data_IF_629211185884
#
_entry.id   IF_629211185884
#
_cell.length_a   1.000
_cell.length_b   1.000
_cell.length_c   1.000
_cell.angle_alpha   90.00
_cell.angle_beta   90.00
_cell.angle_gamma   90.00
#
_symmetry.space_group_name_H-M   'P 1'
#
loop_
_entity.id
_entity.type
_entity.pdbx_description
1 polymer ?
#
# COMPACT_ATOMS: atom_id res chain seq x y z
N UNK A 1 23.77 36.13 -14.02
CA UNK A 1 22.92 36.30 -12.87
C UNK A 1 22.33 34.65 -12.52
N UNK A 2 21.47 34.26 -13.75
CA UNK A 2 20.97 32.88 -13.68
C UNK A 2 21.59 31.77 -13.67
N UNK A 3 22.62 31.51 -14.11
CA UNK A 3 23.91 30.69 -14.13
C UNK A 3 24.35 30.46 -12.54
N UNK A 4 24.73 31.31 -11.99
CA UNK A 4 25.53 31.73 -10.97
C UNK A 4 24.14 31.47 -9.60
N UNK A 5 23.06 31.73 -10.08
CA UNK A 5 22.00 31.23 -9.35
C UNK A 5 21.32 30.08 -9.05
N UNK A 6 21.41 28.94 -10.71
CA UNK A 6 21.07 28.06 -10.90
C UNK A 6 22.32 27.06 -10.19
N UNK A 7 23.72 27.21 -10.43
CA UNK A 7 24.85 26.34 -9.56
C UNK A 7 24.88 26.95 -8.02
N UNK A 8 23.88 27.97 -7.45
CA UNK A 8 24.50 28.35 -6.08
C UNK A 8 22.87 26.95 -5.97
N UNK A 9 21.92 26.90 -6.17
CA UNK A 9 20.81 26.48 -5.93
C UNK A 9 20.92 24.65 -5.89
N UNK A 10 21.74 24.36 -7.12
CA UNK A 10 22.49 22.50 -7.53
C UNK A 10 23.52 22.77 -5.87
N UNK A 11 24.00 23.52 -5.82
CA UNK A 11 24.89 22.87 -4.63
C UNK A 11 24.96 23.39 -3.26
N UNK A 12 23.97 24.42 -2.76
CA UNK A 12 23.01 24.85 -1.50
C UNK A 12 22.78 23.77 -1.37
N UNK A 13 22.50 23.68 0.46
CA UNK A 13 22.11 22.36 1.16
C UNK A 13 20.81 23.01 1.56
N UNK A 14 19.92 22.00 1.31
CA UNK A 14 18.37 22.13 1.73
C UNK A 14 18.60 22.22 3.22
N UNK A 15 17.95 23.67 3.67
CA UNK A 15 17.94 23.66 5.35
C UNK A 15 17.35 22.70 6.08
N UNK A 16 16.06 21.84 5.41
CA UNK A 16 15.48 20.83 6.10
C UNK A 16 15.83 19.53 6.31
N UNK A 17 16.61 18.99 4.94
CA UNK A 17 17.25 18.19 4.39
C UNK A 17 18.93 17.81 4.19
N UNK A 18 19.31 18.48 5.00
CA UNK A 18 21.06 18.94 4.70
C UNK A 18 21.18 18.39 3.81
N UNK A 19 21.18 18.08 2.69
CA UNK A 19 21.74 17.76 1.20
C UNK A 19 21.57 18.65 0.63
N UNK A 20 22.33 18.63 -0.87
CA UNK A 20 22.19 19.49 -2.04
C UNK A 20 21.26 18.81 -3.07
N UNK A 21 20.93 19.20 -4.33
CA UNK A 21 20.56 18.44 -5.66
C UNK A 21 21.63 18.05 -5.76
N UNK A 22 22.95 18.86 -6.49
CA UNK A 22 23.93 18.07 -6.96
C UNK A 22 24.03 16.44 -6.28
N UNK A 23 24.13 16.68 -4.74
CA UNK A 23 24.81 15.82 -3.68
C UNK A 23 23.79 14.23 -3.94
N UNK A 24 22.19 14.79 -4.36
CA UNK A 24 21.31 13.95 -4.20
C UNK A 24 21.18 13.05 -5.96
N UNK A 25 21.52 14.18 -7.35
CA UNK A 25 21.68 13.34 -8.41
C UNK A 25 23.07 12.28 -8.06
N UNK A 26 24.24 12.80 -7.69
CA UNK A 26 25.43 11.98 -7.96
C UNK A 26 25.17 10.51 -7.40
N UNK A 27 24.22 10.41 -6.09
CA UNK A 27 23.95 9.26 -5.13
C UNK A 27 22.55 9.01 -5.97
N UNK A 28 21.97 9.09 -6.63
CA UNK A 28 20.45 8.50 -7.17
C UNK A 28 21.52 8.02 -8.76
N UNK A 29 22.51 8.60 -9.20
CA UNK A 29 23.22 7.81 -10.38
C UNK A 29 24.16 6.73 -9.85
N UNK A 30 24.75 6.95 -8.87
CA UNK A 30 25.31 5.19 -8.10
C UNK A 30 24.15 4.94 -8.09
N UNK A 31 23.36 4.77 -7.29
CA UNK A 31 22.40 3.90 -6.68
C UNK A 31 21.94 3.18 -8.12
N UNK A 32 21.83 4.10 -9.22
CA UNK A 32 21.12 3.37 -10.44
C UNK A 32 22.14 2.31 -10.88
N UNK A 33 23.37 2.64 -10.74
CA UNK A 33 24.18 1.71 -11.41
C UNK A 33 24.16 0.23 -11.08
N UNK A 34 23.80 0.25 -10.26
CA UNK A 34 23.54 -0.92 -8.88
C UNK A 34 22.82 -1.82 -9.88
N UNK A 35 23.25 -3.81 -10.01
CA UNK A 35 22.51 -4.47 -10.21
C UNK A 35 21.91 -5.61 -8.92
N UNK A 36 20.41 -5.44 -8.79
CA UNK A 36 19.23 -5.18 -9.87
C UNK A 36 19.51 -3.35 -9.09
N UNK A 37 18.64 -3.02 -10.25
CA UNK A 37 18.79 -1.71 -10.24
C UNK A 37 17.21 -1.17 -9.09
N UNK A 38 16.99 -0.34 -8.33
CA UNK A 38 15.95 -0.42 -7.13
C UNK A 38 14.87 0.34 -8.47
N UNK A 39 13.99 0.21 -7.88
CA UNK A 39 12.66 0.31 -8.55
C UNK A 39 11.45 0.64 -7.63
N UNK A 40 11.65 1.37 -6.55
CA UNK A 40 10.70 1.94 -5.52
C UNK A 40 9.66 3.19 -6.06
N UNK A 41 8.68 2.97 -6.07
CA UNK A 41 7.68 4.12 -6.32
C UNK A 41 7.42 5.21 -5.20
N UNK A 42 7.57 4.21 -3.97
CA UNK A 42 6.75 5.25 -3.15
C UNK A 42 7.70 6.72 -2.96
N UNK A 43 6.86 7.91 -2.55
CA UNK A 43 7.40 9.03 -2.49
C UNK A 43 6.85 9.28 -1.06
N UNK A 44 8.47 9.77 -0.10
CA UNK A 44 8.00 10.46 0.92
C UNK A 44 7.58 12.04 1.10
N UNK A 45 6.73 12.20 1.97
CA UNK A 45 5.95 13.37 2.11
C UNK A 45 7.43 14.60 2.88
N UNK A 46 7.41 15.63 3.02
CA UNK A 46 8.51 16.57 3.23
C UNK A 46 8.84 16.53 5.26
N UNK A 47 7.48 16.23 5.84
CA UNK A 47 7.29 15.63 7.32
C UNK A 47 8.83 14.56 7.69
N UNK A 48 8.54 13.62 6.34
CA UNK A 48 9.09 12.04 6.49
C UNK A 48 10.23 12.15 5.85
N UNK A 49 10.83 12.91 5.00
CA UNK A 49 12.09 13.40 4.37
C UNK A 49 12.90 14.13 5.69
N UNK A 50 12.24 14.82 6.53
CA UNK A 50 12.99 15.48 7.58
C UNK A 50 13.36 14.52 8.59
N UNK A 51 12.49 13.60 9.37
CA UNK A 51 12.56 12.97 10.14
C UNK A 51 13.75 11.67 9.63
N UNK A 52 13.70 11.44 8.33
CA UNK A 52 14.52 10.52 8.16
C UNK A 52 16.04 10.94 7.62
N UNK A 53 15.85 12.48 7.19
CA UNK A 53 17.11 13.21 7.14
C UNK A 53 18.78 13.01 8.44
N UNK A 54 18.29 12.64 9.50
CA UNK A 54 19.08 11.85 10.25
C UNK A 54 18.98 11.34 11.25
N UNK A 55 18.07 10.21 10.54
CA UNK A 55 17.42 8.85 10.75
C UNK A 55 17.80 7.73 10.27
N UNK A 56 18.48 7.94 8.61
CA UNK A 56 18.48 6.72 7.84
C UNK A 56 19.24 5.90 8.46
N UNK A 57 20.34 6.06 9.08
CA UNK A 57 20.77 4.61 9.35
C UNK A 57 20.07 3.66 10.15
N UNK A 58 19.51 4.35 10.98
CA UNK A 58 18.38 3.64 11.97
C UNK A 58 17.42 2.73 10.88
N UNK A 59 16.10 3.75 10.12
CA UNK A 59 15.28 3.19 9.14
C UNK A 59 16.07 2.07 8.48
N UNK A 60 17.47 2.12 7.97
CA UNK A 60 17.83 1.26 6.76
C UNK A 60 17.78 -0.17 7.39
N UNK A 61 18.63 0.00 9.28
CA UNK A 61 18.75 -1.27 10.31
C UNK A 61 17.03 -1.98 10.51
N UNK A 62 16.05 -0.89 11.07
CA UNK A 62 14.98 -1.30 11.32
C UNK A 62 14.20 -1.96 10.04
N UNK A 63 14.67 -1.88 8.97
CA UNK A 63 13.90 -2.26 7.53
C UNK A 63 14.93 -3.63 7.27
N UNK A 64 16.33 -3.91 7.86
CA UNK A 64 16.83 -5.25 7.56
C UNK A 64 16.24 -5.99 8.72
N UNK A 65 16.27 -5.81 9.67
CA UNK A 65 15.69 -6.56 10.65
C UNK A 65 14.56 -6.80 10.48
N UNK A 66 13.12 -6.19 9.75
CA UNK A 66 11.87 -6.52 9.08
C UNK A 66 11.95 -7.56 8.61
N UNK A 67 13.16 -7.28 7.29
CA UNK A 67 13.49 -8.34 6.15
C UNK A 67 13.37 -9.98 6.78
N UNK A 68 14.94 -9.82 7.58
CA UNK A 68 14.87 -10.99 8.09
C UNK A 68 14.15 -11.88 8.86
N UNK A 69 13.15 -10.93 9.21
CA UNK A 69 12.07 -11.75 10.40
C UNK A 69 11.01 -12.27 9.80
N UNK A 70 11.53 -12.12 8.08
CA UNK A 70 10.20 -12.32 6.87
C UNK A 70 9.33 -11.47 6.10
N UNK A 71 9.11 -10.27 7.10
CA UNK A 71 8.24 -9.27 6.98
C UNK A 71 7.54 -9.15 5.17
N UNK A 72 8.46 -9.08 4.10
CA UNK A 72 8.30 -9.11 2.96
C UNK A 72 8.55 -10.49 1.96
N UNK A 73 8.33 -11.54 2.98
CA UNK A 73 7.98 -12.90 2.47
C UNK A 73 5.84 -13.01 1.54
N UNK A 74 5.19 -12.48 2.81
CA UNK A 74 3.84 -11.91 2.52
C UNK A 74 3.35 -11.10 1.97
N UNK A 75 3.13 -10.71 1.40
CA UNK A 75 2.11 -9.17 1.16
C UNK A 75 0.63 -9.07 1.63
N UNK A 76 0.26 -8.38 0.87
CA UNK A 76 -1.59 -7.79 1.49
C UNK A 76 -2.50 -8.81 0.28
N UNK A 77 -1.77 -9.34 -0.27
CA UNK A 77 -2.53 -10.61 -1.85
C UNK A 77 -2.26 -11.94 -1.07
N UNK A 78 -1.32 -12.32 -0.61
CA UNK A 78 -0.91 -13.35 0.14
C UNK A 78 -1.04 -13.91 1.38
N UNK A 79 -1.31 -13.12 2.26
CA UNK A 79 -1.70 -13.39 3.80
C UNK A 79 -2.77 -12.64 4.31
N UNK A 80 -3.85 -13.45 4.61
CA UNK A 80 -4.91 -12.32 5.45
C UNK A 80 -4.38 -11.91 7.10
N UNK A 81 -2.79 -11.95 7.17
CA UNK A 81 -2.28 -12.09 8.30
C UNK A 81 -1.36 -10.77 8.18
N UNK A 82 -1.47 -10.39 6.38
CA UNK A 82 -0.78 -8.75 6.58
C UNK A 82 -0.81 -8.13 7.37
N UNK A 83 0.14 -7.06 7.72
CA UNK A 83 -0.59 -6.11 8.41
C UNK A 83 -0.98 -6.47 9.71
N UNK A 84 -0.99 -7.24 10.47
CA UNK A 84 -1.70 -7.50 11.62
C UNK A 84 -0.60 -7.48 12.64
N UNK A 85 -1.19 -6.48 14.14
CA UNK A 85 -0.28 -6.44 14.98
C UNK A 85 -0.70 -7.89 16.29
N UNK A 86 -0.49 -8.04 17.11
CA UNK A 86 -0.60 -8.48 18.25
C UNK A 86 0.20 -8.51 19.50
N UNK A 87 -0.85 -8.65 20.55
CA UNK A 87 0.32 -8.22 22.13
C UNK A 87 0.86 -9.29 22.45
N UNK A 88 0.90 -10.48 21.97
CA UNK A 88 1.78 -12.18 22.27
C UNK A 88 1.23 -12.63 21.24
N UNK A 89 2.36 -13.33 21.47
CA UNK A 89 2.40 -14.38 20.41
C UNK A 89 0.89 -15.67 20.67
N UNK A 90 0.62 -15.87 22.04
CA UNK A 90 -0.21 -16.43 22.26
C UNK A 90 -2.11 -16.02 22.13
N UNK A 91 -1.93 -14.57 21.97
CA UNK A 91 -3.21 -13.97 21.00
C UNK A 91 -2.96 -14.64 20.10
N UNK A 92 -1.87 -14.31 19.29
CA UNK A 92 -1.57 -14.45 17.59
C UNK A 92 -2.47 -16.52 17.34
N UNK A 93 -1.69 -17.21 18.39
CA UNK A 93 -2.00 -18.64 18.37
C UNK A 93 -3.62 -18.71 18.54
N UNK A 94 -4.05 -17.87 19.51
CA UNK A 94 -5.33 -17.96 19.88
C UNK A 94 -6.50 -18.07 18.51
N UNK A 95 -5.80 -16.71 17.65
CA UNK A 95 -7.11 -15.80 16.80
C UNK A 95 -6.54 -17.20 15.28
N UNK A 96 -5.34 -17.68 15.69
CA UNK A 96 -5.23 -18.66 14.54
C UNK A 96 -5.95 -19.84 14.83
N UNK A 97 -6.00 -20.51 15.87
CA UNK A 97 -6.78 -21.79 16.15
C UNK A 97 -8.51 -21.24 15.95
N UNK A 98 -8.59 -20.38 16.41
CA UNK A 98 -10.30 -19.72 16.47
C UNK A 98 -10.69 -19.24 14.63
N UNK A 99 -9.19 -19.00 13.70
CA UNK A 99 -9.94 -19.16 12.25
C UNK A 99 -9.84 -20.35 11.74
N UNK A 100 -8.84 -21.32 12.68
CA UNK A 100 -8.69 -22.87 12.24
C UNK A 100 -10.57 -23.62 12.39
N UNK A 101 -11.09 -23.21 13.63
CA UNK A 101 -11.99 -23.86 13.68
C UNK A 101 -13.47 -22.99 13.60
N UNK A 102 -12.91 -21.76 13.06
CA UNK A 102 -14.43 -21.51 11.96
C UNK A 102 -14.47 -21.77 10.46
N UNK A 103 -13.06 -21.89 10.32
CA UNK A 103 -13.09 -22.51 8.50
C UNK A 103 -13.43 -23.98 8.80
N UNK A 104 -13.20 -24.72 9.66
CA UNK A 104 -12.98 -26.21 9.41
C UNK A 104 -14.37 -26.84 9.55
N UNK A 105 -15.39 -26.08 10.77
CA UNK A 105 -16.49 -26.49 11.58
C UNK A 105 -17.15 -25.80 11.54
N UNK A 106 -17.07 -24.55 12.54
CA UNK A 106 -18.31 -23.70 12.64
C UNK A 106 -19.26 -23.19 11.10
N UNK A 107 -18.30 -22.49 10.47
CA UNK A 107 -18.60 -21.50 9.51
C UNK A 107 -20.05 -22.92 8.67
N UNK A 108 -18.78 -23.78 7.81
CA UNK A 108 -19.83 -24.39 6.97
C UNK A 108 -20.65 -25.44 7.97
N UNK A 109 -20.64 -25.48 8.84
CA UNK A 109 -21.92 -26.13 9.65
C UNK A 109 -23.24 -25.14 9.87
N UNK A 110 -22.88 -23.99 9.90
CA UNK A 110 -23.86 -22.74 10.08
C UNK A 110 -24.43 -22.53 8.46
N UNK A 111 -24.00 -22.81 7.48
CA UNK A 111 -24.47 -22.44 6.04
C UNK A 111 -25.19 -23.51 5.71
N UNK A 112 -24.53 -25.15 5.95
CA UNK A 112 -25.27 -26.22 5.75
C UNK A 112 -27.08 -25.79 6.54
N UNK A 113 -26.62 -25.92 7.73
CA UNK A 113 -27.92 -25.24 8.70
C UNK A 113 -29.20 -24.19 8.02
N UNK A 114 -28.26 -23.34 7.66
CA UNK A 114 -28.72 -21.94 7.48
C UNK A 114 -29.79 -22.30 5.65
N UNK A 115 -29.14 -23.05 5.04
CA UNK A 115 -29.36 -23.12 3.42
C UNK A 115 -30.85 -24.31 3.80
N UNK A 116 -30.39 -25.01 4.73
CA UNK A 116 -31.35 -26.17 4.99
C UNK A 116 -32.76 -25.49 5.75
N UNK A 117 -32.53 -24.77 6.78
CA UNK A 117 -33.73 -23.76 7.16
C UNK A 117 -34.29 -22.99 6.56
N UNK A 118 -33.41 -21.98 5.20
CA UNK A 118 -34.13 -20.96 4.90
C UNK A 118 -34.98 -21.59 3.43
N UNK A 119 -34.26 -23.24 2.85
CA UNK A 119 -35.02 -24.33 2.17
C UNK A 119 -36.61 -24.44 2.50
N UNK A 120 -36.84 -24.87 3.69
CA UNK A 120 -38.36 -24.93 4.19
C UNK A 120 -38.89 -23.88 4.19
N UNK A 121 -38.32 -22.38 3.55
CA UNK A 121 -39.06 -21.78 3.43
C UNK A 121 -39.15 -20.98 1.49
N UNK A 122 -39.64 -19.88 1.50
CA UNK A 122 -39.79 -19.45 0.05
C UNK A 122 -38.88 -18.00 0.06
N UNK A 123 -38.00 -17.91 0.68
CA UNK A 123 -36.87 -16.52 1.26
C UNK A 123 -36.07 -17.08 -0.03
N UNK A 124 -35.85 -15.99 -0.86
CA UNK A 124 -34.23 -15.86 -1.67
C UNK A 124 -33.40 -16.50 -0.63
N UNK A 125 -32.23 -17.20 -0.81
CA UNK A 125 -31.16 -17.37 0.05
C UNK A 125 -30.03 -16.51 0.10
N UNK A 126 -29.61 -16.30 1.40
CA UNK A 126 -28.58 -15.62 2.20
C UNK A 126 -27.50 -15.27 1.22
N UNK A 127 -26.48 -14.09 1.14
CA UNK A 127 -24.89 -14.22 0.77
C UNK A 127 -24.02 -14.17 1.94
N UNK A 128 -24.36 -13.65 2.91
CA UNK A 128 -23.92 -13.71 4.16
C UNK A 128 -24.57 -13.38 5.40
N UNK A 129 -23.80 -14.13 6.43
CA UNK A 129 -23.58 -14.59 7.94
C UNK A 129 -24.81 -13.38 8.63
N UNK A 130 -24.34 -11.98 8.30
CA UNK A 130 -25.33 -11.16 8.54
C UNK A 130 -26.49 -10.76 8.23
N UNK A 131 -26.41 -11.32 6.98
CA UNK A 131 -28.02 -11.66 6.18
C UNK A 131 -29.05 -12.37 6.83
N UNK A 132 -28.05 -13.91 6.93
CA UNK A 132 -28.59 -15.05 7.97
C UNK A 132 -29.27 -14.67 8.87
N UNK A 133 -27.92 -13.89 9.88
CA UNK A 133 -28.83 -13.15 11.49
C UNK A 133 -30.38 -12.39 11.36
N UNK A 134 -30.41 -11.90 10.06
CA UNK A 134 -31.43 -10.70 9.87
C UNK A 134 -32.52 -11.85 9.25
N UNK A 135 -32.53 -13.01 9.04
CA UNK A 135 -34.07 -13.85 8.41
C UNK A 135 -33.86 -14.66 9.72
N UNK A 136 -32.69 -14.94 10.38
CA UNK A 136 -33.76 -15.53 11.53
C UNK A 136 -34.32 -14.61 12.41
N UNK A 137 -33.71 -13.53 12.83
CA UNK A 137 -34.34 -12.08 14.05
C UNK A 137 -35.42 -11.90 13.15
N UNK A 138 -36.37 -11.84 11.79
CA UNK A 138 -37.10 -11.73 11.22
C UNK A 138 -38.33 -13.21 11.53
N UNK A 139 -37.87 -14.22 11.28
CA UNK A 139 -38.68 -15.69 11.55
C UNK A 139 -38.83 -16.29 12.72
N UNK A 140 -38.15 -15.73 13.86
CA UNK A 140 -38.59 -15.15 14.94
C UNK A 140 -39.62 -14.38 15.69
N UNK A 141 -39.38 -13.45 15.03
CA UNK A 141 -40.49 -12.03 15.57
C UNK A 141 -41.54 -12.54 14.96
N UNK A 142 -41.66 -13.22 13.20
CA UNK A 142 -42.84 -13.71 13.26
C UNK A 142 -43.45 -14.66 13.65
N UNK A 143 -42.64 -15.69 14.32
CA UNK A 143 -43.33 -17.09 15.15
C UNK A 143 -43.68 -16.17 16.47
N UNK A 144 -43.32 -15.00 17.18
CA UNK A 144 -43.85 -14.16 18.31
C UNK A 144 -44.73 -14.06 17.89
N UNK A 145 -45.26 -12.73 16.98
CA UNK A 145 -46.63 -12.70 16.37
C UNK A 145 -47.34 -13.96 16.29
N UNK A 146 -47.21 -14.72 15.47
CA UNK A 146 -48.19 -15.66 15.22
C UNK A 146 -48.63 -16.54 16.80
N UNK A 147 -48.12 -16.42 17.62
CA UNK A 147 -48.35 -16.93 19.24
C UNK A 147 -48.98 -16.32 19.17
N UNK A 148 -49.37 -15.15 18.96
CA UNK A 148 -50.83 -14.50 19.29
C UNK A 148 -51.95 -13.69 18.42
N UNK A 149 -51.46 -13.62 16.91
CA UNK A 149 -52.37 -13.67 16.22
C UNK A 149 -52.42 -14.92 14.63
N UNK A 150 -53.40 -15.33 14.32
CA UNK A 150 -53.84 -16.04 13.87
C UNK A 150 -52.99 -15.63 12.25
N UNK A 151 -52.34 -16.24 11.20
CA UNK A 151 -52.00 -16.42 10.38
C UNK A 151 -52.82 -15.21 9.17
N UNK A 152 -53.93 -14.84 9.10
CA UNK A 152 -54.27 -14.15 8.58
C UNK A 152 -54.33 -12.41 8.56
N UNK A 153 -53.44 -12.32 9.64
CA UNK A 153 -52.54 -10.44 9.91
C UNK A 153 -51.48 -10.25 8.98
N UNK A 154 -51.04 -11.59 7.99
CA UNK A 154 -49.78 -11.27 7.43
C UNK A 154 -50.58 -11.33 6.01
N UNK A 155 -51.61 -12.07 5.64
CA UNK A 155 -52.66 -11.80 4.26
C UNK A 155 -52.95 -10.26 4.00
N UNK A 156 -53.33 -9.35 4.66
CA UNK A 156 -54.12 -8.33 4.48
C UNK A 156 -53.55 -7.19 4.96
N UNK A 157 -53.61 -5.88 4.30
CA UNK A 157 -52.88 -4.86 4.66
C UNK A 157 -53.38 -3.94 5.95
N UNK A 158 -52.02 -3.86 7.18
CA UNK A 158 -52.81 -3.08 8.41
C UNK A 158 -52.69 -1.68 9.06
N UNK A 159 -52.31 -0.79 7.75
CA UNK A 159 -52.31 0.66 7.69
C UNK A 159 -53.58 1.33 8.61
N UNK A 160 -54.62 0.49 7.93
CA UNK A 160 -56.19 1.00 8.70
C UNK A 160 -55.95 1.05 9.98
N UNK A 161 -56.00 -0.51 10.28
CA UNK A 161 -55.73 -1.43 11.50
C UNK A 161 -54.71 -0.01 12.51
N UNK A 162 -53.64 -0.08 12.30
CA UNK A 162 -53.34 0.42 12.98
C UNK A 162 -53.08 2.39 13.57
N UNK A 163 -53.76 2.30 12.39
CA UNK A 163 -54.51 3.99 12.70
C UNK A 163 -55.51 4.22 13.51
N UNK A 164 -56.01 3.29 13.52
CA UNK A 164 -57.35 3.00 14.27
C UNK A 164 -57.21 2.53 15.77
N UNK A 165 -55.64 2.03 16.17
CA UNK A 165 -55.39 2.68 17.43
C UNK A 165 -54.59 3.34 18.26
N UNK A 166 -54.05 3.82 16.74
CA UNK A 166 -53.01 5.01 17.51
C UNK A 166 -53.81 6.37 17.68
N UNK A 167 -53.17 7.96 17.65
CA UNK A 167 -53.80 8.85 18.16
C UNK A 167 -54.69 9.46 16.93
N UNK A 168 -55.47 10.24 17.91
CA UNK A 168 -56.99 10.46 16.90
C UNK A 168 -56.22 11.82 15.88
N UNK A 169 -54.99 12.45 16.23
CA UNK A 169 -54.37 13.42 15.71
C UNK A 169 -53.75 13.04 14.12
N UNK A 170 -53.13 11.48 14.13
CA UNK A 170 -52.88 10.74 12.99
C UNK A 170 -53.87 10.04 12.06
N UNK A 171 -55.44 10.60 12.23
CA UNK A 171 -56.55 10.21 11.43
C UNK A 171 -57.28 11.09 11.48
N UNK A 172 -57.28 12.11 10.81
CA UNK A 172 -58.21 13.01 11.50
C UNK A 172 -60.16 13.19 10.53
N UNK A 173 -59.30 12.01 9.07
CA UNK A 173 -60.38 11.67 8.32
C UNK A 173 -61.43 10.81 8.86
N UNK A 174 -60.33 9.79 9.62
CA UNK A 174 -61.45 8.54 10.57
C UNK A 174 -62.64 8.42 11.41
N UNK A 175 -63.93 8.30 11.31
CA UNK A 175 -65.27 8.82 11.36
C UNK A 175 -65.00 7.31 12.75
N UNK A 176 -65.63 7.95 13.87
CA UNK A 176 -65.51 7.12 15.03
C UNK A 176 -66.31 5.69 15.02
N UNK A 177 -67.52 5.46 14.15
CA UNK A 177 -67.95 4.11 13.48
C UNK A 177 -66.96 3.52 13.00
N UNK A 178 -66.18 4.08 12.12
CA UNK A 178 -65.06 3.26 10.99
C UNK A 178 -64.29 3.08 12.10
N UNK A 179 -63.52 3.86 13.19
CA UNK A 179 -62.48 3.51 14.08
C UNK A 179 -62.70 2.58 14.88
N UNK A 180 -64.17 2.18 15.56
CA UNK A 180 -64.51 1.15 16.46
C UNK A 180 -64.59 0.13 15.79
N UNK A 181 -65.18 -0.52 14.50
CA UNK A 181 -65.46 -1.38 13.03
C UNK A 181 -63.94 -2.09 13.01
N UNK A 182 -62.93 -0.86 12.67
CA UNK A 182 -61.49 -1.66 12.27
C UNK A 182 -60.82 -1.84 13.50
N UNK A 183 -61.17 -1.66 14.65
CA UNK A 183 -60.51 -2.26 16.18
C UNK A 183 -61.37 -3.53 16.85
N UNK A 184 -62.80 -3.75 16.23
CA UNK A 184 -63.10 -4.92 15.92
C UNK A 184 -62.54 -5.98 15.53
N UNK A 185 -62.20 -5.56 14.02
CA UNK A 185 -61.75 -6.27 12.99
C UNK A 185 -60.42 -6.79 13.58
N UNK A 186 -59.39 -6.01 14.25
CA UNK A 186 -57.88 -6.32 14.46
C UNK A 186 -58.03 -7.42 15.31
N UNK A 187 -59.67 -7.53 16.46
CA UNK A 187 -59.45 -8.83 17.70
C UNK A 187 -59.45 -9.85 16.74
N UNK A 188 -60.65 -9.88 15.37
CA UNK A 188 -60.47 -11.21 14.92
C UNK A 188 -59.40 -11.49 14.67
N UNK A 189 -58.12 -11.50 13.96
CA UNK A 189 -56.78 -11.48 14.14
C UNK A 189 -55.99 -12.47 15.40
N UNK A 190 -56.51 -11.51 16.47
CA UNK A 190 -56.25 -12.66 17.82
C UNK A 190 -56.27 -14.34 17.84
N UNK A 191 -55.14 -14.66 18.29
CA UNK A 191 -55.68 -16.27 18.55
C UNK A 191 -56.75 -16.44 19.71
N UNK A 192 -57.80 -17.28 19.45
CA UNK A 192 -58.19 -17.81 20.86
C UNK A 192 -57.76 -17.64 22.19
N UNK A 193 -58.37 -17.37 23.13
CA UNK A 193 -57.32 -17.62 24.32
C UNK A 193 -55.91 -16.46 24.97
N UNK A 194 -55.43 -15.70 23.50
CA UNK A 194 -54.40 -14.81 23.70
C UNK A 194 -54.53 -13.72 23.93
N UNK A 195 -54.73 -12.95 24.72
CA UNK A 195 -54.46 -11.34 25.26
C UNK A 195 -53.21 -10.02 24.71
N UNK A 196 -54.17 -8.97 23.98
CA UNK A 196 -52.75 -8.26 23.65
C UNK A 196 -52.83 -6.79 24.27
N UNK A 197 -52.07 -7.09 25.39
CA UNK A 197 -51.71 -5.56 25.99
C UNK A 197 -51.58 -3.88 25.13
N UNK A 198 -50.61 -4.30 24.39
CA UNK A 198 -50.72 -3.07 23.17
C UNK A 198 -50.88 -3.38 21.51
N UNK A 199 -52.12 -3.43 21.60
CA UNK A 199 -52.44 -3.25 19.79
C UNK A 199 -52.14 -2.73 18.83
N UNK A 200 -51.61 -1.42 19.14
CA UNK A 200 -51.03 -0.68 18.48
C UNK A 200 -49.96 -1.35 17.97
N UNK A 201 -49.01 -1.10 18.91
CA UNK A 201 -47.33 -1.86 18.59
C UNK A 201 -47.40 -3.13 18.00
N UNK A 202 -48.26 -3.75 18.84
CA UNK A 202 -48.34 -5.18 17.93
C UNK A 202 -48.86 -5.14 16.47
N UNK A 203 -49.14 -4.25 16.30
CA UNK A 203 -50.18 -4.19 14.61
C UNK A 203 -48.69 -3.39 13.89
N UNK A 204 -48.43 -2.69 14.39
CA UNK A 204 -46.98 -2.22 14.07
C UNK A 204 -45.96 -3.01 13.72
N UNK A 205 -45.61 -3.56 14.59
CA UNK A 205 -44.24 -5.28 14.41
C UNK A 205 -44.22 -5.75 13.37
N UNK A 206 -45.64 -6.93 13.52
CA UNK A 206 -46.81 -7.09 11.90
C UNK A 206 -46.61 -6.45 11.01
N UNK A 207 -46.91 -5.26 11.04
CA UNK A 207 -46.44 -4.37 9.78
C UNK A 207 -45.05 -4.62 9.02
N UNK A 208 -43.69 -3.89 9.92
CA UNK A 208 -42.82 -4.06 9.96
C UNK A 208 -42.55 -5.38 9.07
N UNK A 209 -42.76 -6.49 10.05
CA UNK A 209 -42.36 -8.40 9.55
C UNK A 209 -42.19 -8.18 8.72
N UNK A 210 -44.04 -7.69 7.89
CA UNK A 210 -44.50 -7.94 6.72
C UNK A 210 -43.74 -7.21 5.40
N UNK A 211 -43.29 -6.23 5.80
CA UNK A 211 -42.42 -5.01 4.73
C UNK A 211 -41.02 -6.16 4.81
N UNK A 212 -40.61 -6.59 5.48
CA UNK A 212 -39.03 -7.24 5.62
C UNK A 212 -39.33 -8.32 4.93
N UNK A 213 -40.55 -8.72 5.24
CA UNK A 213 -40.30 -10.53 4.60
C UNK A 213 -41.08 -10.27 3.04
N UNK A 214 -41.73 -9.79 3.04
CA UNK A 214 -42.24 -9.12 0.73
C UNK A 214 -40.71 -8.57 0.87
N UNK A 215 -39.49 -8.17 1.08
CA UNK A 215 -38.25 -7.97 0.43
C UNK A 215 -37.73 -9.29 -0.19
N UNK A 216 -38.23 -10.51 0.85
CA UNK A 216 -37.26 -11.41 0.67
C UNK A 216 -37.67 -12.86 0.17
N UNK A 217 -39.06 -12.31 -0.58
CA UNK A 217 -40.03 -13.54 -1.17
C UNK A 217 -40.73 -12.98 -2.42
N UNK A 218 -40.97 -14.06 -3.34
CA UNK A 218 -42.19 -13.79 -4.17
C UNK A 218 -43.13 -12.85 -3.36
N UNK A 219 -43.63 -11.70 -4.61
CA UNK A 219 -44.98 -11.12 -4.14
C UNK A 219 -46.09 -12.04 -3.64
N UNK A 220 -46.92 -11.81 -2.68
CA UNK A 220 -48.12 -12.54 -2.36
C UNK A 220 -47.63 -13.92 -1.73
N UNK A 221 -46.76 -14.21 -1.27
CA UNK A 221 -45.68 -15.41 -0.13
C UNK A 221 -46.46 -14.85 1.26
N UNK A 222 -47.13 -15.65 1.61
CA UNK A 222 -47.01 -15.66 3.22
C UNK A 222 -46.03 -16.14 4.22
N UNK A 223 -45.75 -15.91 5.30
CA UNK A 223 -44.76 -16.49 6.30
C UNK A 223 -44.51 -17.54 6.70
N UNK A 224 -43.75 -18.23 6.57
CA UNK A 224 -43.81 -19.75 6.77
C UNK A 224 -42.76 -19.72 8.08
N UNK A 225 -43.13 -20.78 9.09
CA UNK A 225 -42.25 -20.88 10.41
C UNK A 225 -41.16 -22.26 10.25
N UNK A 226 -40.27 -22.16 9.43
CA UNK A 226 -39.26 -23.28 9.38
C UNK A 226 -39.14 -24.28 11.16
N UNK A 227 -38.58 -25.39 11.03
CA UNK A 227 -38.20 -26.05 11.81
C UNK A 227 -37.07 -26.10 12.46
N UNK A 228 -36.56 -26.29 13.40
CA UNK A 228 -35.38 -26.24 13.90
C UNK A 228 -34.85 -24.33 14.15
N UNK A 229 -35.42 -23.34 13.79
CA UNK A 229 -35.35 -22.10 14.19
C UNK A 229 -33.90 -21.72 14.96
N UNK A 230 -34.80 -22.30 16.59
CA UNK A 230 -33.94 -21.77 17.57
C UNK A 230 -32.42 -22.32 17.98
N UNK A 231 -32.33 -23.45 17.58
CA UNK A 231 -30.92 -23.78 17.09
C UNK A 231 -30.43 -23.18 16.26
N UNK A 232 -30.94 -22.98 15.11
CA UNK A 232 -29.78 -22.26 13.87
C UNK A 232 -29.43 -20.75 14.68
N UNK A 233 -30.56 -20.09 15.62
CA UNK A 233 -31.05 -19.16 16.00
C UNK A 233 -29.14 -19.07 17.37
N UNK A 234 -29.56 -20.59 18.00
CA UNK A 234 -27.97 -20.30 18.60
C UNK A 234 -26.69 -20.64 18.26
N UNK A 235 -26.58 -21.31 17.07
CA UNK A 235 -25.78 -21.78 16.27
C UNK A 235 -25.29 -20.56 15.82
N UNK A 236 -26.01 -19.88 14.85
CA UNK A 236 -25.67 -18.30 14.59
C UNK A 236 -24.86 -17.41 15.41
N UNK A 237 -25.84 -16.81 16.83
CA UNK A 237 -25.21 -16.03 17.23
C UNK A 237 -23.61 -16.75 17.84
N UNK A 238 -23.22 -17.62 17.89
CA UNK A 238 -21.82 -18.36 18.23
C UNK A 238 -20.90 -18.12 17.56
N UNK A 239 -21.56 -18.54 15.85
CA UNK A 239 -20.78 -18.27 14.63
C UNK A 239 -20.43 -16.40 14.78
N UNK A 240 -21.47 -15.51 14.76
CA UNK A 240 -21.17 -14.25 14.73
C UNK A 240 -20.42 -13.91 15.99
N UNK A 241 -20.46 -14.27 17.13
CA UNK A 241 -19.47 -13.80 18.16
C UNK A 241 -17.88 -14.86 18.14
N UNK A 242 -17.39 -15.59 17.08
CA UNK A 242 -16.41 -15.49 17.17
C UNK A 242 -16.15 -15.14 15.76
N UNK A 243 -16.64 -14.71 14.70
CA UNK A 243 -16.48 -14.13 13.71
C UNK A 243 -15.84 -12.38 14.44
N UNK A 244 -16.50 -11.80 15.40
CA UNK A 244 -16.44 -10.79 15.65
C UNK A 244 -14.81 -10.76 16.61
N UNK A 245 -14.94 -11.50 17.25
CA UNK A 245 -13.90 -11.82 18.15
C UNK A 245 -12.37 -12.16 17.40
N UNK A 246 -12.62 -12.26 16.18
CA UNK A 246 -11.94 -12.99 15.16
C UNK A 246 -11.16 -11.26 14.59
N UNK A 247 -12.35 -10.60 14.16
CA UNK A 247 -12.54 -9.18 13.00
C UNK A 247 -11.52 -8.24 14.35
N UNK A 248 -11.62 -8.11 15.79
CA UNK A 248 -11.16 -7.52 16.83
C UNK A 248 -9.67 -7.89 16.98
N UNK A 249 -9.47 -9.42 16.81
CA UNK A 249 -7.88 -9.61 16.88
C UNK A 249 -7.13 -9.50 15.53
N UNK A 250 -8.01 -9.04 14.25
CA UNK A 250 -7.30 -8.70 12.74
C UNK A 250 -6.86 -7.33 12.57
N UNK A 251 -7.90 -6.57 13.70
CA UNK A 251 -7.97 -4.99 13.39
C UNK A 251 -8.82 -4.73 12.11
N UNK A 252 -9.92 -5.42 11.65
CA UNK A 252 -10.74 -5.03 10.35
C UNK A 252 -11.92 -4.48 10.51
N UNK A 253 -11.99 -3.26 10.03
CA UNK A 253 -12.81 -2.60 9.59
C UNK A 253 -13.94 -2.76 8.64
N UNK A 254 -13.79 -4.05 7.92
CA UNK A 254 -14.61 -4.58 7.25
C UNK A 254 -15.25 -5.71 7.90
N UNK A 255 -16.21 -6.22 8.42
CA UNK A 255 -16.93 -7.70 9.28
C UNK A 255 -16.62 -8.49 8.84
N UNK A 256 -15.82 -9.53 9.26
CA UNK A 256 -16.24 -11.28 8.43
C UNK A 256 -17.76 -11.46 8.21
N UNK A 257 -18.31 -11.12 8.96
CA UNK A 257 -19.90 -12.18 8.42
C UNK A 257 -20.36 -11.03 8.15
N UNK A 258 -20.20 -9.80 6.97
CA UNK A 258 -20.38 -8.92 6.00
C UNK A 258 -20.09 -9.30 4.80
N UNK A 259 -18.60 -9.96 5.00
CA UNK A 259 -18.50 -10.30 3.47
C UNK A 259 -18.97 -11.72 2.85
N UNK A 260 -19.47 -11.44 1.39
CA UNK A 260 -20.00 -12.76 0.54
C UNK A 260 -19.39 -13.74 0.86
N UNK A 261 -20.27 -14.87 1.44
CA UNK A 261 -19.84 -16.44 1.49
C UNK A 261 -18.60 -17.15 0.92
N UNK A 262 -18.73 -16.64 -0.21
CA UNK A 262 -17.09 -17.22 -0.93
C UNK A 262 -15.92 -16.77 -0.69
N UNK A 263 -16.20 -15.14 -0.60
CA UNK A 263 -14.93 -14.23 0.16
C UNK A 263 -14.73 -14.38 1.40
N UNK A 264 -15.85 -14.90 2.39
CA UNK A 264 -15.50 -15.23 4.03
C UNK A 264 -14.69 -16.39 3.78
N UNK A 265 -15.60 -17.62 3.02
CA UNK A 265 -14.29 -18.63 3.00
C UNK A 265 -13.12 -19.14 2.72
N UNK A 266 -12.29 -18.35 1.72
CA UNK A 266 -11.14 -18.02 1.32
C UNK A 266 -10.46 -17.04 2.34
N UNK A 267 -10.86 -15.99 2.82
CA UNK A 267 -10.29 -15.40 3.81
C UNK A 267 -9.74 -16.32 4.67
N UNK A 268 -11.20 -17.33 5.26
CA UNK A 268 -11.00 -17.78 6.71
C UNK A 268 -10.03 -19.20 6.36
N UNK A 269 -9.84 -19.89 5.14
CA UNK A 269 -9.11 -20.62 4.54
C UNK A 269 -7.41 -20.06 4.52
N UNK A 270 -7.23 -18.85 4.10
CA UNK A 270 -5.86 -18.17 4.35
C UNK A 270 -5.34 -17.77 5.61
N UNK A 271 -6.72 -17.49 6.84
CA UNK A 271 -6.05 -17.44 8.10
C UNK A 271 -5.87 -18.62 8.77
N UNK A 272 -6.41 -19.53 8.46
CA UNK A 272 -6.40 -21.04 8.91
C UNK A 272 -5.09 -22.48 8.14
N UNK A 273 -4.56 -21.33 7.34
CA UNK A 273 -3.30 -22.13 6.80
C UNK A 273 -2.46 -22.24 7.36
N UNK A 274 -1.96 -23.49 7.60
CA UNK A 274 -0.05 -23.60 8.60
C UNK A 274 0.29 -22.74 7.81
N UNK A 275 1.09 -21.85 9.25
CA UNK A 275 2.12 -20.82 8.66
C UNK A 275 3.10 -20.59 9.35
N UNK A 276 4.14 -20.45 8.86
CA UNK A 276 5.39 -20.40 9.30
C UNK A 276 5.24 -18.71 9.81
N UNK A 277 4.47 -17.72 9.45
CA UNK A 277 3.92 -16.42 9.54
C UNK A 277 4.38 -16.24 11.18
N UNK A 278 3.86 -16.96 12.13
CA UNK A 278 3.37 -16.79 13.62
C UNK A 278 5.24 -16.64 14.34
N UNK A 279 6.26 -17.28 13.48
CA UNK A 279 7.52 -16.97 14.25
C UNK A 279 7.52 -15.56 14.38
N UNK A 280 8.67 -15.01 14.74
CA UNK A 280 9.07 -14.09 15.32
C UNK A 280 7.76 -12.59 15.15
N UNK A 281 6.49 -12.96 15.16
CA UNK A 281 5.46 -12.07 14.91
C UNK A 281 5.07 -10.76 15.79
N UNK A 282 5.81 -10.99 17.30
CA UNK A 282 5.88 -10.11 17.64
C UNK A 282 6.67 -9.32 17.87
N UNK A 283 8.43 -9.81 17.32
CA UNK A 283 9.41 -8.65 17.05
C UNK A 283 8.94 -8.21 15.63
N UNK A 284 8.24 -8.54 14.92
CA UNK A 284 7.84 -7.98 13.66
C UNK A 284 6.47 -6.44 13.48
N UNK A 285 5.83 -6.94 14.64
CA UNK A 285 4.82 -5.90 14.96
C UNK A 285 6.10 -4.51 15.66
N UNK A 286 6.82 -4.92 16.38
CA UNK A 286 7.15 -4.13 17.16
C UNK A 286 7.79 -3.11 15.79
N UNK A 287 8.90 -3.96 15.21
CA UNK A 287 9.83 -3.12 14.14
C UNK A 287 8.55 -2.40 12.97
N UNK A 288 7.45 -3.08 12.91
CA UNK A 288 6.45 -2.33 12.09
C UNK A 288 5.80 -0.96 12.85
N UNK A 289 5.66 -0.67 14.26
CA UNK A 289 5.31 0.46 14.70
C UNK A 289 6.62 1.66 14.82
N UNK A 290 8.14 0.76 14.72
CA UNK A 290 8.90 1.76 14.80
C UNK A 290 8.80 2.11 13.13
N UNK A 291 8.56 1.69 12.31
CA UNK A 291 8.92 2.06 11.00
C UNK A 291 8.20 2.41 10.66
N UNK A 292 6.47 2.89 11.26
CA UNK A 292 5.76 3.24 10.92
C UNK A 292 5.71 5.13 11.28
N UNK A 293 6.12 5.29 12.81
CA UNK A 293 6.55 6.24 13.42
C UNK A 293 7.92 6.96 12.27
N UNK A 294 8.24 6.45 11.79
CA UNK A 294 9.46 6.99 11.18
C UNK A 294 8.62 8.01 9.60
N UNK A 295 7.08 7.19 9.01
CA UNK A 295 6.52 7.29 8.70
C UNK A 295 6.72 6.44 6.98
N UNK A 296 7.01 5.25 7.39
CA UNK A 296 7.71 3.78 6.06
C UNK A 296 6.80 3.09 5.64
N UNK A 297 5.06 3.27 6.16
CA UNK A 297 4.18 2.49 5.52
C UNK A 297 3.87 2.14 4.35
N UNK A 298 4.43 3.20 3.82
CA UNK A 298 4.01 3.09 2.17
C UNK A 298 4.91 2.26 1.25
N UNK A 299 6.40 2.14 1.90
CA UNK A 299 7.58 1.46 1.46
C UNK A 299 7.67 0.14 1.76
N UNK A 300 7.08 0.10 3.06
CA UNK A 300 6.43 -1.23 3.90
C UNK A 300 5.79 -2.36 2.87
N UNK A 301 4.50 -1.51 2.49
CA UNK A 301 3.64 -2.13 1.68
C UNK A 301 4.26 -2.58 0.13
N UNK A 302 4.54 -1.47 -0.34
CA UNK A 302 5.43 -1.86 -1.59
C UNK A 302 6.05 -2.98 -1.70
N UNK A 303 7.12 -2.98 -0.58
CA UNK A 303 8.40 -3.78 -0.74
C UNK A 303 7.66 -5.24 -0.62
N UNK A 304 6.50 -5.38 0.58
CA UNK A 304 6.10 -6.01 0.56
C UNK A 304 5.62 -7.18 -0.61
N UNK A 305 4.63 -6.18 -1.11
CA UNK A 305 3.39 -6.76 -2.55
C UNK A 305 4.74 -7.14 -3.71
N UNK A 306 6.11 -6.73 -3.75
CA UNK A 306 6.60 -7.05 -4.52
C UNK A 306 7.90 -8.02 -4.14
N UNK A 307 7.92 -9.00 -2.83
CA UNK A 307 8.63 -9.82 -2.21
C UNK A 307 9.69 -9.33 -2.57
N UNK A 308 10.45 -8.10 -2.07
CA UNK A 308 11.92 -7.46 -2.00
C UNK A 308 12.56 -8.45 -1.45
N UNK A 309 13.75 -9.04 -1.60
CA UNK A 309 14.80 -9.95 -0.55
C UNK A 309 15.65 -8.79 0.20
N UNK A 310 16.06 -9.28 1.82
CA UNK A 310 16.86 -8.78 2.68
C UNK A 310 17.84 -7.99 2.15
N UNK A 311 18.90 -8.10 1.05
CA UNK A 311 20.15 -7.62 0.52
C UNK A 311 19.69 -6.43 -0.43
N UNK A 312 18.60 -6.67 -1.11
CA UNK A 312 18.04 -5.18 -1.73
C UNK A 312 17.16 -4.23 -1.12
N UNK A 313 16.79 -4.62 0.32
CA UNK A 313 15.49 -3.20 1.02
C UNK A 313 16.72 -2.27 1.25
N UNK A 314 17.28 -2.40 1.73
CA UNK A 314 18.34 -1.11 1.84
C UNK A 314 18.32 0.00 0.52
N UNK A 315 18.82 -0.79 -0.30
CA UNK A 315 19.12 -0.24 -1.12
C UNK A 315 17.87 0.68 -1.95
N UNK A 316 16.22 -0.23 -2.10
CA UNK A 316 15.17 0.46 -1.87
C UNK A 316 14.62 1.57 -1.34
N UNK A 317 15.07 1.47 -0.17
CA UNK A 317 14.98 2.28 1.03
C UNK A 317 15.89 3.97 0.75
N UNK A 318 17.24 3.67 0.28
CA UNK A 318 17.74 4.83 -0.39
C UNK A 318 18.01 5.49 -1.42
N UNK A 319 17.28 4.76 -2.38
CA UNK A 319 16.54 5.03 -3.57
C UNK A 319 15.33 5.72 -3.36
N UNK A 320 14.18 5.05 -2.55
CA UNK A 320 12.99 6.00 -1.81
C UNK A 320 13.39 7.53 -1.61
N UNK A 321 14.42 7.51 -0.99
CA UNK A 321 14.48 8.43 0.37
C UNK A 321 15.35 9.78 -1.23
N UNK A 322 16.46 9.55 -1.51
CA UNK A 322 17.17 10.68 -2.49
C UNK A 322 16.16 10.72 -3.67
N UNK A 323 15.52 10.06 -4.14
CA UNK A 323 14.12 10.60 -5.53
C UNK A 323 13.65 11.34 -4.70
N UNK A 324 12.84 11.08 -3.21
CA UNK A 324 11.82 11.96 -2.82
C UNK A 324 12.50 13.33 -2.45
N UNK A 325 14.00 13.29 -1.56
CA UNK A 325 14.61 14.32 -1.75
C UNK A 325 14.68 15.46 -3.05
N UNK A 326 15.11 14.59 -3.76
CA UNK A 326 15.26 15.50 -5.26
C UNK A 326 14.07 16.25 -5.51
N UNK A 327 13.05 15.63 -5.63
CA UNK A 327 11.69 15.67 -6.10
C UNK A 327 11.15 17.20 -5.26
N UNK A 328 11.41 16.84 -4.07
CA UNK A 328 10.89 18.03 -3.46
C UNK A 328 11.84 19.09 -2.96
N UNK A 329 12.94 19.41 -3.41
CA UNK A 329 14.16 20.11 -3.63
C UNK A 329 13.71 21.04 -4.89
N UNK A 330 13.17 20.31 -5.85
CA UNK A 330 12.84 21.21 -7.62
C UNK A 330 11.58 21.41 -7.29
N UNK A 331 10.51 20.90 -6.93
CA UNK A 331 9.44 22.05 -6.63
C UNK A 331 9.23 23.08 -5.33
N UNK A 332 10.61 22.93 -4.27
CA UNK A 332 10.57 24.08 -3.40
C UNK A 332 11.46 25.14 -4.57
N UNK A 333 11.92 24.93 -4.98
CA UNK A 333 13.51 26.19 -5.48
C UNK A 333 13.13 26.16 -7.17
N UNK A 334 12.65 27.79 -7.34
CA UNK A 334 12.59 27.79 -8.51
C UNK A 334 13.39 28.17 -9.55
N UNK A 335 14.27 28.24 -9.14
CA UNK A 335 15.64 28.73 -9.53
C UNK A 335 16.14 27.04 -10.52
N UNK A 336 15.77 26.09 -9.47
CA UNK A 336 15.90 24.63 -10.32
C UNK A 336 14.80 24.37 -11.22
N UNK A 337 13.96 24.79 -11.00
CA UNK A 337 12.48 24.71 -11.89
C UNK A 337 12.79 25.65 -13.26
N UNK A 338 13.14 27.13 -13.06
CA UNK A 338 13.07 28.04 -13.02
C UNK A 338 14.33 28.08 -14.43
N UNK A 339 15.57 28.06 -14.21
CA UNK A 339 16.37 28.38 -15.04
C UNK A 339 16.06 27.66 -16.67
N UNK A 340 15.85 28.70 -17.30
CA UNK A 340 15.42 28.57 -19.00
C UNK A 340 16.53 27.64 -19.00
N UNK A 341 16.59 26.29 -19.24
CA UNK A 341 17.06 25.21 -19.57
C UNK A 341 17.61 25.60 -21.30
N UNK A 342 16.83 26.22 -21.78
CA UNK A 342 17.22 26.73 -23.27
C UNK A 342 18.34 27.68 -23.21
N UNK A 343 18.70 29.22 -21.98
CA UNK A 343 19.47 29.57 -21.75
C UNK A 343 21.00 28.65 -21.44
N UNK A 344 20.79 27.97 -20.43
CA UNK A 344 22.00 27.01 -19.96
C UNK A 344 21.99 25.78 -21.31
N UNK A 345 21.58 25.55 -22.03
CA UNK A 345 22.11 24.69 -23.41
C UNK A 345 22.69 25.63 -24.36
N UNK A 346 22.34 26.94 -24.70
CA UNK A 346 22.63 28.03 -25.27
C UNK A 346 24.19 28.17 -24.99
N UNK A 347 24.24 28.75 -23.39
CA UNK A 347 25.71 28.74 -22.85
C UNK A 347 26.89 27.60 -22.81
N UNK A 348 26.30 25.98 -23.04
CA UNK A 348 26.93 25.06 -23.20
C UNK A 348 27.35 24.92 -24.52
N UNK A 349 26.52 25.23 -25.75
CA UNK A 349 26.99 25.34 -26.75
C UNK A 349 27.89 26.29 -27.24
N UNK A 350 27.74 27.37 -26.53
CA UNK A 350 28.56 28.71 -26.74
C UNK A 350 29.82 28.56 -26.39
N UNK A 351 29.90 27.68 -25.30
CA UNK A 351 30.98 27.29 -24.20
C UNK A 351 31.68 26.01 -25.11
N UNK A 352 31.33 25.44 -25.78
CA UNK A 352 31.76 24.40 -26.45
C UNK A 352 32.05 24.89 -27.63
N UNK A 353 31.57 25.50 -28.58
CA UNK A 353 32.24 26.09 -29.64
C UNK A 353 33.50 26.67 -29.63
N UNK A 354 33.55 27.62 -28.26
CA UNK A 354 34.83 28.74 -27.94
C UNK A 354 35.71 27.98 -27.52
N UNK A 355 35.19 26.70 -26.74
CA UNK A 355 36.68 26.12 -26.10
C UNK A 355 36.82 24.60 -27.74
N UNK A 356 36.00 24.51 -28.64
CA UNK A 356 36.82 23.78 -29.43
C UNK A 356 37.55 24.90 -30.40
N UNK A 357 37.43 26.36 -30.85
CA UNK A 357 38.14 26.87 -31.34
C UNK A 357 38.98 27.36 -30.83
N UNK A 358 39.48 27.10 -29.18
CA UNK A 358 40.54 27.68 -28.38
C UNK A 358 41.39 26.79 -28.79
N UNK A 359 41.12 25.14 -28.39
CA UNK A 359 42.08 24.36 -28.90
C UNK A 359 42.39 23.84 -30.18
N UNK A 360 41.75 24.44 -31.04
CA UNK A 360 42.18 24.15 -32.53
C UNK A 360 43.09 25.12 -33.41
N UNK A 361 43.26 26.52 -32.43
CA UNK A 361 43.86 27.85 -32.44
C UNK A 361 45.14 27.78 -31.50
N UNK A 362 45.04 26.83 -30.31
CA UNK A 362 46.57 26.63 -29.19
C UNK A 362 47.39 25.58 -29.77
N UNK A 363 46.36 24.21 -29.93
CA UNK A 363 47.34 23.14 -30.44
C UNK A 363 48.67 23.25 -31.42
N UNK A 364 48.17 24.09 -33.27
CA UNK A 364 49.05 24.51 -33.84
C UNK A 364 50.12 25.57 -33.19
N UNK A 365 49.78 26.11 -32.77
CA UNK A 365 50.48 27.79 -31.99
C UNK A 365 51.73 26.68 -30.90
N UNK A 366 51.51 25.70 -30.55
CA UNK A 366 52.27 25.15 -29.93
C UNK A 366 53.22 24.04 -30.03
N UNK A 367 52.57 23.86 -31.30
CA UNK A 367 53.56 22.56 -31.92
C UNK A 367 54.14 23.36 -33.18
N UNK A 368 53.81 24.62 -33.36
CA UNK A 368 54.99 25.58 -34.05
C UNK A 368 56.13 26.17 -33.38
N UNK A 369 55.58 26.57 -32.10
CA UNK A 369 57.00 26.76 -31.22
C UNK A 369 57.46 25.79 -30.69
N UNK A 370 56.61 24.27 -30.30
CA UNK A 370 58.06 23.52 -30.04
C UNK A 370 58.80 22.80 -31.16
N UNK A 371 58.22 22.93 -32.51
CA UNK A 371 59.06 22.80 -33.86
C UNK A 371 60.15 23.39 -33.94
N UNK A 372 60.00 25.03 -33.55
CA UNK A 372 60.95 25.65 -33.69
C UNK A 372 62.45 25.77 -32.34
N UNK A 373 61.58 25.40 -31.35
CA UNK A 373 62.38 25.19 -30.10
C UNK A 373 63.71 23.80 -30.58
N UNK A 374 62.85 22.91 -31.27
CA UNK A 374 63.35 21.58 -31.76
C UNK A 374 64.27 21.87 -33.08
N UNK A 375 64.32 22.36 -33.70
CA UNK A 375 65.18 22.58 -35.17
C UNK A 375 66.63 23.31 -34.31
N UNK A 376 66.23 24.57 -33.17
CA UNK A 376 67.35 25.41 -32.48
C UNK A 376 68.33 23.90 -31.85
N UNK A 377 67.44 23.46 -31.04
CA UNK A 377 68.41 22.31 -30.23
C UNK A 377 69.17 21.54 -30.96
N UNK A 378 68.54 21.13 -32.10
CA UNK A 378 69.26 19.82 -33.16
C UNK A 378 70.67 20.80 -33.32
N UNK A 379 70.53 22.26 -33.58
CA UNK A 379 71.19 22.84 -34.14
C UNK A 379 72.44 23.09 -32.66
N UNK A 380 72.22 23.32 -31.72
CA UNK A 380 73.10 23.71 -30.48
C UNK A 380 73.68 22.36 -29.53
N UNK A 381 72.87 21.11 -30.45
CA UNK A 381 73.15 19.76 -29.53
C UNK A 381 73.33 19.10 -30.32
N UNK A 382 74.31 18.75 -31.17
CA UNK A 382 74.30 17.97 -32.70
C UNK A 382 75.22 16.36 -31.94
N UNK A 383 75.84 16.57 -30.93
CA UNK A 383 76.15 15.26 -30.31
C UNK A 383 74.87 14.61 -30.07
N UNK A 384 74.34 14.88 -28.91
CA UNK A 384 72.51 14.35 -28.07
C UNK A 384 72.22 14.50 -29.25
N UNK A 385 72.13 14.91 -30.69
CA UNK A 385 71.04 14.37 -31.95
C UNK A 385 71.87 13.20 -32.61
N UNK A 386 72.63 13.07 -32.45
CA UNK A 386 73.14 11.76 -33.24
C UNK A 386 73.07 10.83 -32.48
N UNK A 387 73.43 10.58 -31.48
CA UNK A 387 73.11 9.69 -30.48
C UNK A 387 71.86 9.15 -29.94
N UNK A 388 70.91 10.16 -30.10
CA UNK A 388 69.51 10.08 -29.90
C UNK A 388 68.43 9.65 -31.30
N UNK A 389 69.35 9.94 -32.63
CA UNK A 389 68.93 9.36 -34.07
C UNK A 389 69.65 7.69 -33.83
N UNK A 390 71.12 7.32 -33.08
CA UNK A 390 70.79 5.78 -33.45
C UNK A 390 70.46 5.32 -32.50
N UNK A 391 70.06 5.63 -31.23
CA UNK A 391 69.26 5.23 -30.58
C UNK A 391 67.82 4.72 -30.58
N UNK A 392 67.36 5.63 -31.76
CA UNK A 392 65.65 5.28 -32.29
C UNK A 392 65.87 4.37 -33.38
N UNK A 393 67.07 4.45 -34.10
CA UNK A 393 67.15 3.52 -35.43
C UNK A 393 67.43 2.10 -34.54
N UNK A 394 68.08 1.76 -33.62
CA UNK A 394 68.54 0.33 -33.19
C UNK A 394 67.02 -0.51 -32.50
N UNK A 395 65.88 0.39 -32.81
CA UNK A 395 64.53 0.03 -32.24
C UNK A 395 64.45 -1.17 -31.04
N UNK A 396 65.29 -0.57 -30.11
CA UNK A 396 65.28 -1.51 -28.66
C UNK A 396 65.50 -0.81 -27.44
N UNK A 397 65.82 0.72 -27.71
CA UNK A 397 65.83 1.75 -26.60
C UNK A 397 65.03 2.14 -25.68
N UNK A 398 65.03 1.74 -24.42
CA UNK A 398 64.19 2.17 -23.35
C UNK A 398 64.37 3.93 -23.12
N UNK A 399 63.20 4.06 -22.24
CA UNK A 399 62.85 5.55 -21.91
C UNK A 399 63.73 6.44 -21.54
N UNK A 400 64.67 5.38 -20.61
CA UNK A 400 65.59 5.36 -19.43
C UNK A 400 66.80 5.85 -20.46
N UNK A 401 67.17 4.96 -21.36
CA UNK A 401 69.08 5.19 -22.37
C UNK A 401 68.47 6.21 -23.30
N UNK A 402 66.91 6.73 -23.77
CA UNK A 402 66.61 7.45 -24.65
C UNK A 402 66.52 8.80 -23.61
N UNK A 403 66.94 9.19 -22.42
CA UNK A 403 67.14 9.98 -21.34
C UNK A 403 68.62 9.96 -21.84
N UNK A 404 68.90 9.23 -21.37
CA UNK A 404 70.66 9.01 -20.79
C UNK A 404 71.68 10.03 -22.39
N UNK A 405 71.04 9.03 -23.42
CA UNK A 405 71.57 9.42 -25.02
C UNK A 405 71.66 11.34 -25.35
N UNK A 406 70.47 11.67 -25.22
CA UNK A 406 69.74 13.00 -25.27
C UNK A 406 69.61 13.61 -24.50
N UNK A 407 69.62 14.00 -22.88
CA UNK A 407 69.23 14.54 -21.62
C UNK A 407 68.92 16.13 -22.00
N UNK A 408 69.25 16.89 -22.90
CA UNK A 408 68.52 18.15 -23.04
C UNK A 408 67.76 18.21 -24.48
N UNK A 409 67.98 17.23 -25.61
CA UNK A 409 67.08 16.88 -26.75
C UNK A 409 65.73 16.34 -26.34
N UNK A 410 65.53 15.56 -25.43
CA UNK A 410 64.05 15.13 -25.00
C UNK A 410 63.85 15.57 -23.50
N UNK A 411 64.34 17.14 -23.53
CA UNK A 411 63.49 18.12 -22.56
C UNK A 411 62.52 18.56 -23.42
N UNK A 412 62.88 18.96 -24.80
CA UNK A 412 62.36 19.54 -25.52
C UNK A 412 61.05 18.67 -26.45
N UNK A 413 61.55 17.51 -26.27
CA UNK A 413 60.58 16.48 -26.91
C UNK A 413 59.01 15.82 -26.19
N UNK A 414 59.71 15.52 -24.53
CA UNK A 414 58.56 15.13 -24.04
C UNK A 414 57.35 15.77 -24.14
N UNK A 415 57.44 16.99 -24.16
CA UNK A 415 55.84 17.16 -24.09
C UNK A 415 54.91 16.66 -25.20
N UNK A 416 55.74 16.23 -26.53
CA UNK A 416 54.99 15.85 -27.59
C UNK A 416 55.09 14.04 -27.87
N UNK A 417 56.14 13.52 -26.83
CA UNK A 417 56.38 12.16 -26.42
C UNK A 417 55.22 11.74 -25.55
N UNK A 418 54.95 12.31 -24.30
CA UNK A 418 53.79 12.11 -23.46
C UNK A 418 52.50 12.44 -23.85
N UNK A 419 52.08 13.34 -24.93
CA UNK A 419 50.92 13.65 -25.11
C UNK A 419 50.35 12.88 -26.59
N UNK A 420 51.76 12.22 -27.24
CA UNK A 420 51.28 11.33 -28.21
C UNK A 420 50.17 9.98 -27.53
N UNK A 421 49.06 9.53 -28.68
CA UNK A 421 48.03 8.77 -28.41
C UNK A 421 48.62 6.86 -28.58
N UNK A 422 50.25 7.19 -28.68
CA UNK A 422 51.09 5.93 -29.24
C UNK A 422 52.00 5.89 -28.38
#
# INVERSE_FOLDING_TARGET
TVLRDYRGALTERHAQLGVSPLETLRTLATIAARSPQPSATTRFDLPTLQRLATRRAEAAAALRDAARLGEFRFGPNDSPWYGVSFASTEAARSAHVLAGRLHRVDVPGILERGYELIGQTRMRPFTTITELGAYVRLLQGIRASLDRFSMTVFERPLQELILAHGNRRDAPTMSSANRRRLRRLSREYVRPGMHIGDMHESLVRVQQQRTQWQRLVEPGVTPEVPLGLDDVATAWQRVEADLRSLDAALGRTEPLASLPIPQLLRTLSGLAADSDVFDNLVERATIRDQLSELGLEGLLTELSVRHVPEDQVAAEFEFTWWQSALEAMLRTDRSLLGANTSVVDRLERDFRLVDEAHASFAGPLLAAELATRWKIAIVDEPGEATALKAALRAGTATPTELVAAAPTLLRTLAPVWIASPY
#
